data_IF_883955725127
#
_entry.id   IF_883955725127
#
_cell.length_a   1.000
_cell.length_b   1.000
_cell.length_c   1.000
_cell.angle_alpha   90.00
_cell.angle_beta   90.00
_cell.angle_gamma   90.00
#
_symmetry.space_group_name_H-M   'P 1'
#
loop_
_entity.id
_entity.type
_entity.pdbx_description
1 polymer ?
#
# COMPACT_ATOMS: atom_id res chain seq x y z
N UNK A 1 -36.45 -5.27 -8.88
CA UNK A 1 -35.38 -6.36 -8.69
C UNK A 1 -34.77 -6.78 -7.31
N UNK A 2 -35.41 -8.40 -7.40
CA UNK A 2 -34.76 -8.66 -5.89
C UNK A 2 -33.39 -8.91 -6.32
N UNK A 3 -32.43 -8.19 -5.46
CA UNK A 3 -31.63 -8.85 -4.93
C UNK A 3 -31.71 -10.08 -4.36
N UNK A 4 -30.82 -11.20 -4.50
CA UNK A 4 -30.52 -12.60 -4.31
C UNK A 4 -30.33 -12.76 -2.24
N UNK A 5 -30.68 -13.12 -1.77
CA UNK A 5 -29.62 -13.07 -0.44
C UNK A 5 -28.34 -13.79 -0.75
N UNK A 6 -28.40 -14.17 -1.71
CA UNK A 6 -27.19 -15.22 -2.13
C UNK A 6 -25.91 -14.00 -2.36
N UNK A 7 -25.91 -12.52 -2.77
CA UNK A 7 -25.03 -11.81 -3.16
C UNK A 7 -25.03 -10.87 -2.10
N UNK A 8 -25.31 -10.66 -0.82
CA UNK A 8 -25.02 -9.83 0.32
C UNK A 8 -23.54 -9.94 0.93
N UNK A 9 -22.93 -9.78 0.76
CA UNK A 9 -21.37 -9.43 1.11
C UNK A 9 -21.52 -8.93 2.80
N UNK A 10 -21.23 -10.49 3.84
CA UNK A 10 -21.08 -10.47 5.08
C UNK A 10 -20.44 -9.39 5.96
N UNK A 11 -19.25 -8.60 4.78
CA UNK A 11 -18.65 -7.73 5.34
C UNK A 11 -19.58 -6.20 5.66
N UNK A 12 -20.23 -5.49 3.90
CA UNK A 12 -20.82 -5.07 3.90
C UNK A 12 -22.10 -4.88 4.88
N UNK A 13 -22.99 -5.54 4.81
CA UNK A 13 -23.91 -5.96 5.49
C UNK A 13 -23.48 -5.32 7.49
N UNK A 14 -22.47 -5.89 7.36
CA UNK A 14 -21.80 -5.88 9.07
C UNK A 14 -21.35 -4.03 9.40
N UNK A 15 -21.19 -3.41 8.35
CA UNK A 15 -20.46 -2.24 8.21
C UNK A 15 -21.83 -1.40 8.22
N UNK A 16 -22.42 -1.77 6.96
CA UNK A 16 -24.06 -1.11 7.60
C UNK A 16 -24.52 -1.40 8.27
N UNK A 17 -24.72 -2.35 9.12
CA UNK A 17 -25.61 -2.47 10.73
C UNK A 17 -24.73 -1.33 11.43
N UNK A 18 -23.40 -1.55 11.39
CA UNK A 18 -23.30 -0.76 12.45
C UNK A 18 -22.94 1.26 11.99
N UNK A 19 -23.31 1.42 10.81
CA UNK A 19 -23.40 2.52 10.30
C UNK A 19 -25.28 3.05 10.98
N UNK A 20 -25.93 1.98 10.80
CA UNK A 20 -27.39 1.97 11.33
C UNK A 20 -27.51 2.00 12.39
N UNK A 21 -27.25 1.29 13.84
CA UNK A 21 -26.23 1.50 14.80
C UNK A 21 -26.15 3.11 15.15
N UNK A 22 -25.06 3.36 14.93
CA UNK A 22 -24.54 4.87 15.14
C UNK A 22 -25.56 5.99 14.68
N UNK A 23 -25.95 6.04 13.57
CA UNK A 23 -27.15 6.75 13.12
C UNK A 23 -28.32 6.97 14.17
N UNK A 24 -29.00 5.73 14.59
CA UNK A 24 -29.97 5.92 15.48
C UNK A 24 -29.77 6.50 16.90
N UNK A 25 -28.37 5.88 17.12
CA UNK A 25 -28.23 6.56 18.48
C UNK A 25 -28.18 8.14 18.70
N UNK A 26 -27.51 8.84 17.60
CA UNK A 26 -27.63 10.01 17.32
C UNK A 26 -28.91 10.87 17.00
N UNK A 27 -29.79 9.85 17.07
CA UNK A 27 -31.49 10.04 16.37
C UNK A 27 -31.47 11.14 14.69
N UNK A 28 -30.80 10.38 13.87
CA UNK A 28 -30.49 10.68 12.40
C UNK A 28 -31.03 9.57 11.72
N UNK A 29 -31.99 10.23 10.98
CA UNK A 29 -32.76 9.37 9.86
C UNK A 29 -31.89 8.46 8.68
N UNK A 30 -32.19 8.06 8.04
CA UNK A 30 -31.95 7.48 6.96
C UNK A 30 -31.46 8.85 5.66
N UNK A 31 -33.04 9.66 5.42
CA UNK A 31 -33.21 10.25 4.59
C UNK A 31 -32.43 11.91 4.88
N UNK A 32 -32.42 12.02 6.71
CA UNK A 32 -31.19 13.09 6.96
C UNK A 32 -29.65 12.62 6.68
N UNK A 33 -28.79 11.39 6.82
CA UNK A 33 -27.82 11.03 6.56
C UNK A 33 -27.36 10.91 5.09
N UNK A 34 -28.62 10.60 4.08
CA UNK A 34 -28.59 10.72 2.86
C UNK A 34 -28.06 12.23 2.51
N UNK A 35 -29.25 12.85 2.87
CA UNK A 35 -28.35 14.64 2.78
C UNK A 35 -27.29 15.31 3.43
N UNK A 36 -27.02 14.98 4.33
CA UNK A 36 -25.67 15.45 4.64
C UNK A 36 -24.58 14.95 4.38
N UNK A 37 -24.54 13.44 3.46
CA UNK A 37 -23.29 13.15 2.92
C UNK A 37 -23.68 13.06 1.18
N UNK A 38 -24.68 13.85 0.59
CA UNK A 38 -24.67 14.15 -0.91
C UNK A 38 -25.47 12.90 -1.50
N UNK A 39 -25.87 11.84 -1.19
CA UNK A 39 -26.27 11.24 -1.77
C UNK A 39 -28.10 10.61 -1.55
N UNK A 40 -28.58 9.92 -2.65
CA UNK A 40 -30.06 9.45 -2.65
C UNK A 40 -30.18 8.71 -1.57
N UNK A 41 -31.30 8.95 -0.56
CA UNK A 41 -32.08 8.28 0.40
C UNK A 41 -31.64 6.45 0.23
N UNK A 42 -32.08 5.86 -1.07
CA UNK A 42 -32.10 4.64 -1.49
C UNK A 42 -30.23 3.82 -1.68
N UNK A 43 -29.40 4.59 -1.99
CA UNK A 43 -28.19 4.87 -1.34
C UNK A 43 -27.87 4.31 -0.18
N UNK A 44 -28.28 5.25 1.03
CA UNK A 44 -27.97 4.71 2.43
C UNK A 44 -28.64 3.44 3.17
N UNK A 45 -29.70 3.11 2.45
CA UNK A 45 -30.65 1.58 2.66
C UNK A 45 -30.04 0.73 2.04
N UNK A 46 -29.28 0.68 1.13
CA UNK A 46 -28.39 0.35 0.50
C UNK A 46 -27.52 -0.58 0.73
N UNK A 47 -26.60 0.70 1.67
CA UNK A 47 -25.73 0.48 2.52
C UNK A 47 -25.53 -0.17 3.56
N UNK A 48 -26.81 0.59 4.69
CA UNK A 48 -27.17 -0.42 5.68
C UNK A 48 -27.57 -2.00 5.56
N UNK A 49 -28.16 -2.60 4.95
CA UNK A 49 -29.14 -3.94 4.37
C UNK A 49 -27.34 -4.56 3.68
N UNK A 50 -26.50 -3.83 3.42
CA UNK A 50 -25.37 -4.76 2.45
C UNK A 50 -25.36 -5.24 1.20
N UNK A 51 -26.57 -4.20 0.71
CA UNK A 51 -26.37 -4.99 -0.87
C UNK A 51 -25.85 -4.25 -1.81
N UNK A 52 -25.18 -2.91 -1.66
CA UNK A 52 -23.87 -2.71 -2.16
C UNK A 52 -22.84 -2.33 -1.57
N UNK A 53 -21.44 -2.68 -1.62
CA UNK A 53 -20.36 -2.44 -1.14
C UNK A 53 -19.96 -1.10 -0.97
N UNK A 54 -19.06 -0.82 0.26
CA UNK A 54 -19.12 0.72 0.42
C UNK A 54 -17.78 1.18 -0.11
N UNK A 55 -17.59 2.40 -0.54
CA UNK A 55 -16.26 2.29 -0.69
C UNK A 55 -15.40 3.49 0.28
N UNK A 56 -14.20 3.40 0.49
CA UNK A 56 -13.31 4.18 1.33
C UNK A 56 -13.90 5.71 1.58
N UNK A 57 -13.59 6.45 0.67
CA UNK A 57 -14.17 7.69 0.87
C UNK A 57 -15.67 8.02 1.46
N UNK A 58 -16.85 6.86 0.58
CA UNK A 58 -17.92 7.09 1.30
C UNK A 58 -18.47 6.74 3.27
N UNK A 59 -17.00 5.72 3.04
CA UNK A 59 -17.48 5.55 4.67
C UNK A 59 -16.78 6.40 5.45
N UNK A 60 -16.10 6.98 5.03
CA UNK A 60 -14.83 8.29 5.63
C UNK A 60 -15.91 9.58 5.97
N UNK A 61 -16.71 9.70 5.16
CA UNK A 61 -17.78 10.94 4.90
C UNK A 61 -18.79 10.26 6.06
N UNK A 62 -19.53 9.38 5.73
CA UNK A 62 -19.93 8.84 6.88
C UNK A 62 -19.86 9.23 8.62
N UNK A 63 -18.64 8.14 8.48
CA UNK A 63 -17.97 8.31 9.90
C UNK A 63 -17.93 10.02 10.15
N UNK A 64 -17.21 10.70 9.48
CA UNK A 64 -17.37 12.08 9.63
C UNK A 64 -18.90 13.15 10.22
N UNK A 65 -20.06 12.64 9.33
CA UNK A 65 -21.22 13.32 9.63
C UNK A 65 -21.46 12.36 11.03
N UNK A 66 -21.43 11.05 11.23
CA UNK A 66 -21.92 10.43 12.04
C UNK A 66 -20.93 10.86 13.85
N UNK A 67 -19.56 11.83 13.44
CA UNK A 67 -18.43 12.18 14.27
C UNK A 67 -18.30 10.93 14.91
N UNK A 68 -18.08 10.12 14.33
CA UNK A 68 -17.61 8.61 15.24
C UNK A 68 -16.34 8.25 14.52
N UNK A 69 -14.77 7.42 15.18
CA UNK A 69 -13.89 7.02 14.31
C UNK A 69 -14.73 6.19 13.11
N UNK A 70 -13.68 6.37 11.88
CA UNK A 70 -14.16 5.21 11.11
C UNK A 70 -13.68 3.59 11.20
N UNK A 71 -12.64 3.40 11.97
CA UNK A 71 -12.31 2.21 12.81
C UNK A 71 -13.61 1.39 13.92
N UNK A 72 -14.24 2.66 14.35
CA UNK A 72 -15.68 1.82 15.19
C UNK A 72 -16.92 1.57 13.95
N UNK A 73 -16.44 1.68 12.77
CA UNK A 73 -18.17 1.48 11.93
C UNK A 73 -17.28 0.04 11.03
N UNK A 74 -16.45 -0.69 11.51
CA UNK A 74 -15.64 -1.68 10.93
C UNK A 74 -15.75 -2.87 11.80
N UNK A 75 -16.16 -3.95 11.31
CA UNK A 75 -16.68 -4.93 11.87
C UNK A 75 -15.55 -6.12 12.76
N UNK A 76 -15.36 -6.51 13.80
CA UNK A 76 -14.74 -7.09 14.65
C UNK A 76 -12.98 -7.58 13.24
N UNK A 77 -12.37 -7.41 13.89
CA UNK A 77 -10.92 -8.00 12.79
C UNK A 77 -11.16 -9.18 12.47
N UNK A 78 -10.57 -9.34 11.56
CA UNK A 78 -10.61 -10.89 10.92
C UNK A 78 -9.31 -11.02 11.90
N UNK A 79 -9.49 -12.07 13.03
CA UNK A 79 -8.10 -12.88 13.96
C UNK A 79 -7.25 -13.71 12.61
N UNK A 80 -6.49 -12.82 11.80
CA UNK A 80 -5.32 -13.44 11.51
C UNK A 80 -4.78 -14.52 12.63
N UNK A 81 -5.02 -16.22 12.10
CA UNK A 81 -4.22 -17.18 12.49
C UNK A 81 -2.70 -16.74 12.86
N UNK A 82 -2.28 -17.01 13.83
CA UNK A 82 -0.81 -17.37 14.59
C UNK A 82 -0.01 -17.92 13.20
N UNK A 83 1.01 -16.84 13.06
CA UNK A 83 1.93 -17.42 11.94
C UNK A 83 2.52 -18.69 11.54
N UNK A 84 2.17 -19.59 10.69
CA UNK A 84 3.10 -20.91 10.45
C UNK A 84 3.88 -19.81 9.04
N UNK A 85 5.38 -19.80 9.46
CA UNK A 85 6.36 -19.52 8.53
C UNK A 85 6.23 -18.30 7.60
N UNK A 86 8.10 -17.71 7.94
CA UNK A 86 8.73 -16.95 6.92
C UNK A 86 9.18 -15.36 7.57
N UNK A 87 8.44 -15.09 8.34
CA UNK A 87 8.39 -13.53 9.14
C UNK A 87 8.99 -13.37 10.42
N UNK A 88 9.73 -14.44 10.71
CA UNK A 88 10.38 -14.54 12.18
C UNK A 88 11.11 -13.25 12.68
N UNK A 89 11.59 -13.21 11.51
CA UNK A 89 12.79 -11.93 12.03
C UNK A 89 12.17 -10.15 11.95
N UNK A 90 11.27 -9.68 11.53
CA UNK A 90 10.33 -8.51 11.98
C UNK A 90 9.85 -8.70 12.88
N UNK A 91 8.94 -10.22 13.71
CA UNK A 91 7.89 -10.35 14.40
C UNK A 91 8.87 -10.78 16.06
N UNK A 92 10.34 -11.31 15.88
CA UNK A 92 11.37 -11.62 16.66
C UNK A 92 11.54 -10.43 17.64
N UNK A 93 11.75 -9.19 16.43
CA UNK A 93 12.74 -8.31 16.88
C UNK A 93 11.49 -7.26 17.30
N UNK A 94 10.17 -6.88 16.68
CA UNK A 94 8.81 -6.49 17.52
C UNK A 94 8.86 -7.24 18.80
N UNK A 95 9.09 -8.49 18.91
CA UNK A 95 8.52 -9.03 20.26
C UNK A 95 9.74 -9.03 21.72
N UNK A 96 10.87 -8.77 21.45
CA UNK A 96 11.56 -8.66 22.49
C UNK A 96 11.82 -7.50 22.84
N UNK A 97 11.29 -6.19 22.20
CA UNK A 97 11.42 -4.74 22.43
C UNK A 97 10.27 -4.34 23.30
N UNK A 98 8.82 -5.21 22.90
CA UNK A 98 7.92 -4.83 23.51
C UNK A 98 8.02 -4.04 25.17
N UNK A 99 8.79 -4.40 25.83
CA UNK A 99 8.68 -4.16 27.51
C UNK A 99 9.82 -3.07 27.96
N UNK A 100 10.25 -2.16 26.60
CA UNK A 100 11.06 -0.88 27.28
C UNK A 100 10.55 0.23 26.42
N UNK A 101 11.03 1.74 26.73
CA UNK A 101 10.69 2.66 25.98
C UNK A 101 10.73 2.71 25.27
N UNK A 102 12.56 2.46 25.16
CA UNK A 102 13.34 2.42 23.54
C UNK A 102 12.16 1.42 22.35
N UNK A 103 11.87 0.28 22.77
CA UNK A 103 11.26 -0.62 22.05
C UNK A 103 10.09 -1.00 21.49
N UNK A 104 9.41 0.16 21.38
CA UNK A 104 8.56 0.54 20.14
C UNK A 104 9.17 1.34 18.82
N UNK A 105 10.33 2.02 19.33
CA UNK A 105 11.15 3.10 18.21
C UNK A 105 11.72 1.64 17.32
N UNK A 106 12.72 1.02 18.36
CA UNK A 106 13.38 -0.01 17.23
C UNK A 106 12.60 -0.57 16.30
N UNK A 107 11.44 -1.23 16.98
CA UNK A 107 10.92 -2.42 15.63
C UNK A 107 10.24 -1.25 14.41
N UNK A 108 10.18 0.16 14.62
CA UNK A 108 9.39 1.18 13.72
C UNK A 108 10.65 1.43 12.90
N UNK A 109 12.03 1.34 13.53
CA UNK A 109 12.57 1.87 12.47
C UNK A 109 13.37 0.75 11.97
N UNK A 110 13.37 -0.16 11.99
CA UNK A 110 13.87 -1.47 11.41
C UNK A 110 12.79 -2.01 10.84
N UNK A 111 11.72 -1.60 10.75
CA UNK A 111 10.58 -1.48 9.87
C UNK A 111 10.97 -0.60 8.36
N UNK A 112 10.90 0.77 9.19
CA UNK A 112 11.29 1.60 8.43
C UNK A 112 12.59 1.37 7.16
N UNK A 113 13.36 1.13 7.80
CA UNK A 113 14.71 0.76 7.12
C UNK A 113 13.96 -0.37 5.72
N UNK A 114 13.82 -1.22 6.42
CA UNK A 114 13.55 -2.88 5.54
C UNK A 114 12.24 -2.07 4.93
N UNK A 115 11.39 -1.74 4.47
CA UNK A 115 10.68 -0.78 3.40
C UNK A 115 11.41 -0.02 2.59
N UNK A 116 11.76 0.33 3.25
CA UNK A 116 12.67 1.40 2.45
C UNK A 116 13.87 1.39 1.63
N UNK A 117 14.17 0.06 1.73
CA UNK A 117 15.46 -0.94 0.62
C UNK A 117 14.53 -1.79 -0.03
N UNK A 118 12.91 -2.34 -0.16
CA UNK A 118 11.69 -2.74 -0.62
C UNK A 118 11.68 -1.46 -1.49
N UNK A 119 11.47 -0.71 -1.27
CA UNK A 119 10.92 0.84 -2.30
C UNK A 119 12.09 0.75 -3.42
N UNK A 120 13.17 0.85 -2.43
CA UNK A 120 14.56 1.31 -3.56
C UNK A 120 14.74 0.06 -4.75
N UNK A 121 14.58 -1.44 -4.17
CA UNK A 121 15.14 -2.49 -5.38
C UNK A 121 13.65 -2.26 -6.03
N UNK A 122 11.95 -1.73 -5.53
CA UNK A 122 11.23 -1.63 -6.73
C UNK A 122 11.48 -0.27 -7.96
N UNK A 123 12.01 0.72 -7.38
CA UNK A 123 12.33 1.84 -8.19
C UNK A 123 13.72 1.26 -8.88
N UNK A 124 14.60 0.78 -8.61
CA UNK A 124 15.22 0.53 -9.49
C UNK A 124 14.89 -0.75 -10.37
N UNK A 125 13.98 -1.30 -10.27
CA UNK A 125 13.64 -2.28 -11.39
C UNK A 125 12.04 -1.54 -12.36
N UNK A 126 11.91 -0.48 -12.06
CA UNK A 126 11.14 0.59 -12.47
C UNK A 126 11.53 1.18 -13.51
N UNK A 127 12.70 1.69 -12.92
CA UNK A 127 14.15 2.47 -13.56
C UNK A 127 14.38 1.84 -15.38
N UNK A 128 14.92 0.38 -14.85
CA UNK A 128 15.43 -0.20 -16.29
C UNK A 128 14.47 -0.56 -16.89
N UNK A 129 13.41 -1.21 -16.22
CA UNK A 129 12.10 -1.27 -17.19
C UNK A 129 11.81 -0.81 -18.12
N UNK A 130 11.86 1.05 -17.94
CA UNK A 130 11.09 1.99 -18.49
C UNK A 130 12.67 2.26 -19.78
N UNK A 131 13.35 2.17 -19.24
CA UNK A 131 14.71 2.07 -20.44
C UNK A 131 14.50 1.34 -21.27
N UNK A 132 14.34 -0.19 -21.07
CA UNK A 132 14.45 -1.27 -21.59
C UNK A 132 13.31 -1.54 -22.66
N UNK A 133 12.25 -0.90 -22.67
CA UNK A 133 11.39 -0.24 -23.00
C UNK A 133 11.75 0.58 -24.41
N UNK A 134 12.39 1.47 -24.28
CA UNK A 134 13.26 2.76 -24.95
C UNK A 134 13.93 2.04 -25.68
N UNK A 135 14.70 1.14 -26.04
CA UNK A 135 15.95 -0.03 -26.57
C UNK A 135 15.06 -0.85 -27.26
N UNK A 136 13.82 -0.82 -26.84
CA UNK A 136 13.40 -1.78 -28.07
C UNK A 136 12.81 -3.55 -26.90
N UNK A 137 12.96 -3.57 -26.16
CA UNK A 137 13.22 -4.76 -25.55
C UNK A 137 11.60 -5.43 -25.74
N UNK A 138 11.52 -6.85 -25.81
CA UNK A 138 9.98 -7.60 -25.68
C UNK A 138 9.76 -7.13 -24.35
N UNK A 139 8.00 -6.94 -24.51
CA UNK A 139 7.59 -6.94 -22.71
C UNK A 139 7.38 -8.21 -21.83
N UNK A 140 8.01 -9.44 -22.48
CA UNK A 140 8.07 -10.99 -22.09
C UNK A 140 9.41 -10.85 -21.10
N UNK A 141 10.33 -10.60 -21.76
CA UNK A 141 11.74 -10.43 -21.33
C UNK A 141 11.89 -9.22 -20.12
N UNK A 142 11.32 -8.28 -20.68
CA UNK A 142 11.26 -7.17 -19.57
C UNK A 142 10.52 -7.65 -18.19
N UNK A 143 8.89 -8.42 -17.95
CA UNK A 143 8.59 -9.33 -17.45
C UNK A 143 9.33 -9.68 -16.88
N UNK A 144 9.68 -10.90 -17.23
CA UNK A 144 10.67 -11.72 -16.68
C UNK A 144 12.01 -11.24 -16.14
N UNK A 145 12.42 -10.42 -16.76
CA UNK A 145 13.70 -9.94 -15.80
C UNK A 145 13.62 -9.27 -14.55
N UNK A 146 12.39 -8.24 -15.03
CA UNK A 146 11.98 -7.05 -13.40
C UNK A 146 11.48 -7.73 -13.02
N UNK A 147 10.36 -8.84 -13.15
CA UNK A 147 9.39 -9.10 -12.52
C UNK A 147 7.95 -7.85 -12.56
N UNK A 148 8.24 -6.71 -13.12
CA UNK A 148 7.09 -5.99 -13.07
C UNK A 148 6.14 -6.45 -14.58
N UNK A 149 4.87 -5.46 -14.73
CA UNK A 149 4.16 -5.77 -15.53
C UNK A 149 3.91 -4.33 -16.85
N UNK A 150 3.64 -4.76 -17.59
CA UNK A 150 3.55 -3.25 -18.47
C UNK A 150 2.73 -2.08 -18.05
N UNK A 151 2.32 -2.48 -17.00
CA UNK A 151 1.18 -1.37 -16.22
C UNK A 151 1.63 -0.53 -15.57
N UNK A 152 3.26 -1.18 -15.07
CA UNK A 152 4.02 -0.07 -13.91
C UNK A 152 4.85 0.72 -14.76
N UNK A 153 5.30 0.35 -15.69
CA UNK A 153 6.51 1.41 -16.50
C UNK A 153 5.81 1.69 -17.52
N UNK A 154 4.90 1.14 -18.49
CA UNK A 154 4.18 2.54 -19.41
C UNK A 154 3.63 3.39 -19.12
N UNK A 155 4.33 4.47 -19.78
CA UNK A 155 3.77 5.75 -19.45
C UNK A 155 2.63 6.35 -19.68
N UNK A 156 1.43 5.42 -19.45
CA UNK A 156 0.17 5.61 -19.06
C UNK A 156 -0.25 6.13 -18.09
N UNK A 157 0.58 7.05 -17.30
CA UNK A 157 0.52 7.30 -15.97
C UNK A 157 -0.65 8.88 -15.71
N UNK A 158 -1.72 8.51 -15.54
CA UNK A 158 -2.93 9.36 -15.16
C UNK A 158 -1.97 9.82 -13.70
N UNK A 159 -2.72 11.64 -13.56
CA UNK A 159 -2.01 12.48 -12.57
C UNK A 159 -2.20 11.82 -11.14
N UNK A 160 -1.51 11.81 -10.36
CA UNK A 160 -1.72 10.81 -9.05
C UNK A 160 -2.23 12.12 -7.84
N UNK A 161 -3.32 12.34 -7.57
CA UNK A 161 -3.71 12.78 -6.52
C UNK A 161 -2.84 12.79 -5.07
N UNK A 162 -1.42 12.90 -4.63
CA UNK A 162 -0.76 12.13 -3.76
C UNK A 162 -1.86 12.45 -2.14
N UNK A 163 -2.59 13.45 -1.91
CA UNK A 163 -2.84 13.88 -0.78
C UNK A 163 -4.72 13.01 -1.03
N UNK A 164 -5.06 12.19 -2.22
CA UNK A 164 -6.39 11.26 -1.97
C UNK A 164 -6.25 10.72 -0.88
N UNK A 165 -7.29 10.00 -0.09
CA UNK A 165 -7.59 8.78 0.41
C UNK A 165 -7.21 7.66 -0.37
N UNK A 166 -7.34 7.27 -1.48
CA UNK A 166 -7.42 5.95 -1.87
C UNK A 166 -5.62 5.98 -2.19
N UNK A 167 -5.33 7.13 -2.83
CA UNK A 167 -3.22 6.97 -3.13
C UNK A 167 -2.95 6.92 -1.10
N UNK A 168 -3.08 7.25 -0.29
CA UNK A 168 -2.51 7.38 0.42
C UNK A 168 -3.05 5.49 1.46
N UNK A 169 -4.03 5.05 1.29
CA UNK A 169 -4.63 3.49 1.58
C UNK A 169 -3.83 2.81 0.92
N UNK A 170 -3.38 3.07 -1.23
CA UNK A 170 -2.71 2.15 -1.91
C UNK A 170 -1.13 2.28 -1.53
N UNK A 171 -0.22 3.32 -0.79
CA UNK A 171 1.01 3.75 -0.65
C UNK A 171 1.21 1.74 0.62
N UNK A 172 0.03 1.93 1.62
CA UNK A 172 -0.21 1.61 2.89
C UNK A 172 -0.55 -0.20 2.63
N UNK A 173 -1.16 -0.49 0.93
CA UNK A 173 -1.21 -1.84 0.40
C UNK A 173 0.32 -2.16 -0.22
N UNK A 174 0.71 -1.31 -0.83
CA UNK A 174 2.12 -1.29 -1.66
C UNK A 174 2.91 -1.67 -0.41
N UNK A 175 2.93 -0.76 0.55
CA UNK A 175 4.13 -1.18 1.55
C UNK A 175 3.95 -2.40 2.40
N UNK A 176 2.94 -3.41 2.69
CA UNK A 176 2.79 -4.06 3.11
C UNK A 176 2.95 -5.34 2.08
N UNK A 177 2.72 -5.30 0.93
CA UNK A 177 2.48 -6.03 0.06
C UNK A 177 4.48 -6.11 -0.36
N UNK A 178 5.37 -5.58 -0.25
CA UNK A 178 6.50 -5.37 -0.34
C UNK A 178 7.28 -6.31 0.87
N UNK A 179 6.85 -5.92 1.76
CA UNK A 179 6.97 -6.69 3.34
C UNK A 179 6.95 -8.02 3.26
N UNK A 180 5.61 -8.37 2.88
CA UNK A 180 5.85 -9.75 1.88
C UNK A 180 6.09 -10.11 1.31
N UNK A 181 6.78 -9.83 0.17
CA UNK A 181 7.63 -10.09 -0.88
C UNK A 181 7.35 -10.42 -1.81
N UNK A 182 5.90 -9.89 -1.99
CA UNK A 182 4.99 -10.31 -2.83
C UNK A 182 4.76 -9.26 -4.40
N UNK A 183 5.03 -9.79 -5.92
CA UNK A 183 4.56 -8.79 -6.91
C UNK A 183 3.35 -8.74 -7.25
N UNK A 184 2.87 -6.99 -7.59
CA UNK A 184 1.76 -6.82 -8.04
C UNK A 184 0.86 -8.62 -8.18
N UNK A 185 1.23 -8.94 -8.91
CA UNK A 185 0.98 -10.59 -9.72
C UNK A 185 0.80 -11.37 -8.38
N UNK A 186 1.45 -11.30 -7.65
CA UNK A 186 1.26 -12.24 -6.54
C UNK A 186 0.21 -11.75 -5.74
N UNK A 187 0.20 -11.06 -5.22
CA UNK A 187 -0.74 -9.97 -4.67
C UNK A 187 -2.42 -10.04 -5.48
N UNK A 188 -2.25 -9.64 -7.34
CA UNK A 188 -3.57 -9.72 -7.61
C UNK A 188 -4.28 -10.98 -7.65
N UNK A 189 -3.50 -12.47 -7.87
CA UNK A 189 -3.61 -13.86 -7.76
C UNK A 189 -4.27 -14.26 -6.27
N UNK A 190 -3.84 -13.99 -5.53
CA UNK A 190 -4.22 -13.59 -3.94
C UNK A 190 -5.57 -13.43 -3.68
N UNK A 191 -5.87 -12.08 -4.21
CA UNK A 191 -7.54 -11.73 -3.75
C UNK A 191 -7.99 -12.01 -4.93
N UNK A 192 -7.68 -12.59 -6.18
CA UNK A 192 -9.09 -12.97 -7.61
C UNK A 192 -8.67 -11.68 -8.18
N UNK A 193 -8.10 -10.71 -7.95
CA UNK A 193 -7.97 -9.27 -9.29
C UNK A 193 -7.09 -9.33 -10.26
N UNK A 194 -7.04 -8.82 -11.13
CA UNK A 194 -6.16 -8.19 -12.27
C UNK A 194 -4.87 -7.62 -11.69
N UNK A 195 -3.60 -7.55 -12.11
CA UNK A 195 -2.50 -7.09 -11.79
C UNK A 195 -2.77 -5.35 -12.15
N UNK A 196 -3.51 -5.17 -13.29
CA UNK A 196 -3.99 -3.50 -13.39
C UNK A 196 -4.62 -3.41 -12.44
N UNK A 197 -5.50 -3.44 -11.77
CA UNK A 197 -6.34 -3.87 -10.81
C UNK A 197 -5.80 -3.10 -9.37
N UNK A 198 -4.76 -4.20 -9.20
CA UNK A 198 -3.74 -3.37 -7.83
C UNK A 198 -2.90 -2.42 -8.57
N UNK A 199 -2.12 -2.55 -9.65
CA UNK A 199 -1.10 -0.98 -9.94
C UNK A 199 -2.57 -0.07 -9.46
N UNK A 200 -3.64 0.05 -10.29
CA UNK A 200 -4.65 1.00 -9.69
C UNK A 200 -4.77 2.12 -8.69
N UNK A 201 -5.21 0.48 -8.03
CA UNK A 201 -5.07 0.69 -6.19
C UNK A 201 -4.01 1.24 -5.68
N UNK A 202 -2.87 1.18 -5.86
CA UNK A 202 -1.72 1.10 -5.12
C UNK A 202 -1.38 2.64 -5.52
N UNK A 203 -1.76 3.32 -6.40
CA UNK A 203 -1.56 4.44 -7.16
C UNK A 203 -2.74 5.63 -6.88
N UNK A 204 -3.61 5.25 -6.11
CA UNK A 204 -4.75 5.44 -5.97
C UNK A 204 -5.74 5.99 -6.73
N UNK A 205 -6.12 5.26 -8.32
CA UNK A 205 -6.34 6.31 -9.55
C UNK A 205 -8.19 5.54 -9.57
N UNK A 206 -8.05 4.13 -8.97
CA UNK A 206 -9.17 3.88 -8.56
C UNK A 206 -10.13 3.44 -7.44
N UNK A 207 -11.44 3.80 -7.13
CA UNK A 207 -11.68 3.50 -5.75
C UNK A 207 -11.92 2.46 -5.21
N UNK A 208 -11.48 2.04 -4.00
CA UNK A 208 -11.55 0.52 -3.62
C UNK A 208 -12.69 0.75 -2.79
N UNK A 209 -13.32 -0.81 -2.27
CA UNK A 209 -14.58 -0.84 -1.72
C UNK A 209 -14.09 -1.63 -0.38
N UNK A 210 -14.66 -1.08 0.53
CA UNK A 210 -14.22 -1.51 1.95
C UNK A 210 -14.00 -4.13 2.11
N UNK A 211 -14.96 -4.25 1.55
CA UNK A 211 -14.69 -5.71 0.79
C UNK A 211 -13.31 -6.02 0.22
N UNK A 212 -13.11 -5.23 -0.46
CA UNK A 212 -11.70 -5.44 -0.96
C UNK A 212 -10.34 -5.57 -0.46
N UNK A 213 -10.64 -4.30 0.37
CA UNK A 213 -9.97 -3.79 1.27
C UNK A 213 -9.49 -4.78 2.41
N UNK A 214 -10.50 -5.57 2.99
CA UNK A 214 -10.85 -7.04 3.72
C UNK A 214 -10.07 -7.39 2.76
N UNK A 215 -10.31 -8.00 1.60
CA UNK A 215 -9.70 -9.42 0.99
C UNK A 215 -7.99 -8.90 1.05
N UNK A 216 -7.64 -8.25 0.79
CA UNK A 216 -5.91 -7.07 0.97
C UNK A 216 -5.72 -7.13 1.99
N UNK A 217 -6.57 -7.13 3.05
CA UNK A 217 -5.63 -7.19 4.44
C UNK A 217 -5.60 -8.56 4.73
N UNK A 218 -6.64 -9.79 4.56
CA UNK A 218 -6.46 -11.15 4.90
C UNK A 218 -5.18 -11.68 3.61
N UNK A 219 -5.02 -11.40 2.82
CA UNK A 219 -3.96 -11.30 1.79
C UNK A 219 -3.03 -10.96 2.36
N UNK A 220 -2.43 -10.32 2.54
CA UNK A 220 -1.39 -9.50 3.55
C UNK A 220 -0.93 -9.77 4.44
N UNK A 221 -2.26 -11.02 5.62
CA UNK A 221 -2.26 -11.10 7.05
C UNK A 221 -1.77 -9.93 8.03
N UNK A 222 -2.69 -8.86 7.68
CA UNK A 222 -2.56 -7.78 8.59
C UNK A 222 -4.02 -7.63 8.44
N UNK A 223 -4.23 -6.38 10.10
CA UNK A 223 -5.12 -6.01 10.68
C UNK A 223 -5.62 -4.71 9.60
N UNK A 224 -6.80 -4.67 8.92
CA UNK A 224 -7.15 -4.03 8.36
C UNK A 224 -6.96 -2.35 8.34
N UNK A 225 -7.22 -2.07 10.19
CA UNK A 225 -6.60 -0.76 10.58
C UNK A 225 -5.09 -0.32 10.14
N UNK A 226 -4.33 -0.87 9.87
CA UNK A 226 -3.12 -0.43 9.50
C UNK A 226 -2.85 0.15 8.21
N UNK A 227 -3.90 -1.11 7.32
CA UNK A 227 -3.66 -0.09 5.69
C UNK A 227 -4.70 1.06 5.71
N UNK A 228 -5.31 1.65 6.92
CA UNK A 228 -5.99 2.52 6.94
C UNK A 228 -5.25 3.95 7.38
N UNK A 229 -5.59 5.21 6.99
CA UNK A 229 -4.77 6.30 7.82
C UNK A 229 -5.28 6.66 8.59
N UNK A 230 -4.22 7.22 9.43
CA UNK A 230 -5.25 7.46 10.82
C UNK A 230 -5.58 9.00 10.57
N UNK A 231 -6.57 8.69 10.78
CA UNK A 231 -7.73 10.10 11.13
C UNK A 231 -7.38 11.34 12.12
N UNK A 232 -5.74 11.14 12.14
CA UNK A 232 -4.62 12.55 13.15
C UNK A 232 -3.90 12.66 12.07
N UNK A 233 -3.23 12.44 10.42
CA UNK A 233 -2.31 13.49 9.95
C UNK A 233 -1.78 14.35 10.32
N UNK A 234 -2.35 15.57 10.77
CA UNK A 234 -2.14 16.61 11.55
C UNK A 234 -1.02 16.59 12.66
N UNK A 235 -1.00 15.61 13.58
CA UNK A 235 -0.62 15.58 15.10
C UNK A 235 0.75 15.20 14.77
N UNK A 236 1.22 13.87 13.89
CA UNK A 236 2.11 13.28 13.88
C UNK A 236 3.56 13.77 12.78
N UNK A 237 2.96 13.71 11.64
CA UNK A 237 3.79 15.00 10.56
C UNK A 237 4.98 16.08 11.61
N UNK A 238 3.41 16.62 12.22
CA UNK A 238 3.60 17.88 12.90
C UNK A 238 4.38 17.33 14.55
N UNK A 239 4.41 16.81 15.03
CA UNK A 239 5.47 16.41 15.98
C UNK A 239 6.65 15.61 15.78
N UNK A 240 6.79 15.08 14.07
CA UNK A 240 7.85 15.17 13.90
C UNK A 240 8.94 16.23 13.21
N UNK A 241 8.00 16.90 12.91
CA UNK A 241 8.44 18.38 12.70
C UNK A 241 9.05 18.84 13.40
N UNK A 242 7.97 19.11 15.12
CA UNK A 242 8.53 19.83 15.54
C UNK A 242 9.32 19.33 16.63
N UNK A 243 10.12 18.03 16.48
CA UNK A 243 11.08 17.00 17.25
C UNK A 243 12.42 17.49 16.14
N UNK A 244 11.89 17.80 14.64
CA UNK A 244 12.97 17.97 13.85
C UNK A 244 13.66 19.17 14.26
N UNK A 245 13.08 20.09 14.42
CA UNK A 245 12.90 21.46 14.81
C UNK A 245 13.97 21.85 15.78
N UNK A 246 13.42 21.14 17.33
CA UNK A 246 13.74 20.59 18.49
C UNK A 246 15.35 20.51 18.34
N UNK A 247 15.80 19.84 17.44
CA UNK A 247 17.20 19.08 17.50
C UNK A 247 17.90 19.87 16.01
N UNK A 248 17.69 21.35 15.68
CA UNK A 248 18.61 22.24 15.21
C UNK A 248 19.56 21.79 15.59
N UNK A 249 20.31 21.80 16.78
CA UNK A 249 21.83 21.80 16.96
C UNK A 249 22.59 20.73 16.17
N UNK A 250 21.61 19.70 16.18
CA UNK A 250 22.34 18.23 15.63
C UNK A 250 22.37 18.42 14.23
N UNK A 251 22.24 19.64 13.09
CA UNK A 251 22.06 19.99 11.42
C UNK A 251 23.34 18.82 10.95
N UNK A 252 24.32 18.93 11.83
CA UNK A 252 25.58 18.10 11.21
C UNK A 252 25.46 16.37 11.19
N UNK A 253 24.61 15.88 12.48
CA UNK A 253 24.32 14.87 12.21
C UNK A 253 22.63 14.52 11.47
N UNK A 254 21.94 15.30 11.47
CA UNK A 254 21.19 14.92 10.55
C UNK A 254 21.66 14.59 8.94
N UNK A 255 22.19 15.42 8.51
CA UNK A 255 22.81 15.73 7.53
C UNK A 255 23.91 15.00 7.16
N UNK A 256 24.58 14.27 8.01
CA UNK A 256 25.40 13.20 8.03
C UNK A 256 24.39 11.58 7.27
N UNK A 257 23.36 11.47 8.40
CA UNK A 257 22.22 10.58 8.31
C UNK A 257 21.78 10.58 6.84
N UNK A 258 21.69 12.04 6.56
CA UNK A 258 21.06 12.06 5.12
C UNK A 258 21.78 11.50 3.42
N UNK A 259 22.68 11.78 3.91
CA UNK A 259 24.18 11.35 3.22
C UNK A 259 24.40 9.92 3.26
N UNK A 260 24.35 9.36 4.39
CA UNK A 260 24.54 8.00 4.63
C UNK A 260 23.15 7.21 3.80
N UNK A 261 22.59 7.65 3.94
CA UNK A 261 21.09 6.96 3.74
C UNK A 261 21.09 7.26 2.36
N UNK A 262 20.80 8.61 1.36
CA UNK A 262 21.57 8.71 0.21
C UNK A 262 22.72 7.49 -0.23
N UNK A 263 23.77 6.95 0.10
CA UNK A 263 24.79 6.70 -0.52
C UNK A 263 23.89 4.96 -0.16
N UNK A 264 23.35 4.81 1.22
CA UNK A 264 22.48 3.12 1.25
C UNK A 264 21.32 2.90 -0.11
N UNK A 265 20.85 3.69 -0.23
CA UNK A 265 19.83 4.02 -1.30
C UNK A 265 20.28 3.33 -2.44
N UNK A 266 21.67 4.38 -2.77
CA UNK A 266 21.93 3.65 -4.40
C UNK A 266 22.61 3.03 -4.23
N UNK A 267 23.32 2.10 -3.11
CA UNK A 267 24.15 1.07 -3.13
C UNK A 267 22.56 -0.15 -3.29
N UNK A 268 21.49 -0.31 -2.87
CA UNK A 268 20.52 -0.79 -3.07
C UNK A 268 20.28 -1.27 -4.54
N UNK A 269 19.74 -0.22 -4.93
CA UNK A 269 19.71 0.20 -6.39
C UNK A 269 20.27 -0.32 -7.53
N UNK A 270 22.02 -0.05 -6.71
CA UNK A 270 23.10 -0.78 -7.60
C UNK A 270 22.72 -2.41 -7.87
N UNK A 271 22.78 -2.84 -6.87
CA UNK A 271 22.77 -4.36 -6.37
C UNK A 271 21.17 -5.10 -7.31
N UNK A 272 20.14 -4.09 -6.85
CA UNK A 272 19.20 -4.56 -7.58
C UNK A 272 19.28 -4.67 -8.93
N UNK A 273 19.83 -3.10 -9.92
CA UNK A 273 20.25 -3.57 -11.21
C UNK A 273 20.95 -4.53 -11.77
N UNK A 274 22.00 -4.77 -11.08
CA UNK A 274 23.12 -6.02 -11.39
C UNK A 274 22.56 -7.39 -11.00
N UNK A 275 21.47 -7.40 -10.28
CA UNK A 275 20.46 -8.20 -10.60
C UNK A 275 19.63 -8.95 -11.88
N UNK A 276 19.32 -7.97 -12.15
CA UNK A 276 18.44 -7.73 -13.42
C UNK A 276 19.36 -7.83 -14.28
N UNK A 277 20.18 -7.36 -14.52
CA UNK A 277 21.28 -7.61 -15.36
C UNK A 277 21.69 -8.87 -15.70
N UNK A 278 21.97 -9.46 -14.82
CA UNK A 278 22.53 -11.16 -15.17
C UNK A 278 20.94 -11.77 -15.66
N UNK A 279 19.59 -11.59 -15.40
CA UNK A 279 18.56 -12.00 -15.81
C UNK A 279 18.46 -12.13 -17.15
N UNK A 280 18.78 -10.54 -17.71
CA UNK A 280 18.75 -10.03 -18.94
C UNK A 280 19.49 -10.95 -20.14
N UNK A 281 20.97 -11.11 -18.95
CA UNK A 281 22.34 -11.42 -20.19
C UNK A 281 21.42 -12.92 -20.18
N UNK A 282 20.92 -13.79 -19.10
CA UNK A 282 20.52 -14.85 -19.77
C UNK A 282 19.20 -15.24 -20.18
N UNK A 283 18.20 -13.83 -20.34
CA UNK A 283 17.70 -13.69 -21.63
C UNK A 283 18.13 -13.49 -22.98
N UNK A 284 19.29 -13.55 -23.21
CA UNK A 284 19.74 -13.39 -24.64
C UNK A 284 19.52 -11.81 -24.79
N UNK A 285 19.24 -10.92 -23.88
CA UNK A 285 19.58 -9.21 -24.39
C UNK A 285 21.16 -9.21 -24.58
N UNK A 286 21.33 -7.77 -26.05
CA UNK A 286 22.30 -7.49 -26.12
C UNK A 286 23.46 -6.83 -24.99
N UNK A 287 24.16 -7.17 -24.53
CA UNK A 287 25.43 -6.36 -23.58
C UNK A 287 25.24 -4.97 -23.57
N UNK A 288 25.14 -4.76 -25.00
CA UNK A 288 25.12 -2.90 -24.90
C UNK A 288 23.82 -2.56 -24.70
N UNK A 289 22.67 -2.90 -24.65
CA UNK A 289 21.45 -2.41 -24.57
C UNK A 289 21.42 -3.02 -22.96
N UNK A 290 21.87 -3.91 -22.09
CA UNK A 290 21.93 -4.19 -20.89
C UNK A 290 22.24 -2.92 -20.19
N UNK A 291 24.04 -2.55 -20.56
CA UNK A 291 24.35 -1.19 -20.22
C UNK A 291 23.88 -0.16 -20.15
N UNK A 292 23.39 0.34 -21.31
CA UNK A 292 22.60 1.14 -21.47
C UNK A 292 21.06 1.34 -20.76
N UNK A 293 20.32 0.16 -20.52
CA UNK A 293 19.00 0.38 -19.74
C UNK A 293 19.03 0.38 -18.12
N UNK A 294 20.49 -0.27 -17.63
CA UNK A 294 20.69 -0.24 -16.13
C UNK A 294 21.88 0.93 -15.58
N UNK A 295 22.39 1.11 -16.29
CA UNK A 295 23.47 2.49 -16.25
C UNK A 295 24.65 1.78 -15.45
N UNK A 296 24.87 0.44 -15.79
CA UNK A 296 25.68 -0.12 -14.75
C UNK A 296 27.29 -0.35 -16.18
N UNK A 297 28.27 -0.58 -15.57
CA UNK A 297 29.67 -0.53 -16.52
C UNK A 297 29.70 -2.38 -16.90
N UNK A 298 29.74 -2.14 -18.40
CA UNK A 298 30.03 -4.13 -18.93
C UNK A 298 30.95 -5.13 -17.79
N UNK A 299 31.45 -4.91 -16.81
CA UNK A 299 32.09 -5.57 -16.42
C UNK A 299 31.21 -5.80 -14.94
N UNK A 300 30.43 -4.99 -14.92
CA UNK A 300 29.38 -5.25 -13.95
C UNK A 300 28.08 -6.02 -14.03
N UNK A 301 27.73 -5.80 -15.75
CA UNK A 301 26.66 -7.02 -15.77
C UNK A 301 27.31 -8.46 -16.28
N UNK A 302 28.63 -8.62 -16.09
CA UNK A 302 29.10 -10.25 -16.46
C UNK A 302 29.14 -10.67 -15.29
N UNK A 303 29.34 -10.09 -13.98
CA UNK A 303 29.48 -10.55 -12.72
C UNK A 303 28.37 -10.97 -11.91
#
# INVERSE_FOLDING_TARGET
MFVSVRDISSISYKIGQKIEDCRLMQRCTQAELASKIGLAYKEVTNYENGYIPITIEVLYVIARVLSVNVVDLLPKPITVREYEDEDEEILYLTKIYENQKLGKIVPSLIRFVHISEKINQEEARLEVAKNLVKEGVSVDIISQATGLSIYEYDNTEKEVCTDSIYYRIGQRIREWRLIRRYTQKDLADKVGLTLKEIHEYERGYTAITFDKLYEMAGALSVNIKVLLPETRESKEENRLLSLIDEYREQESLVKSLSEDMKSGKEKVKKAEKIKIAKDLVKAGVASDIIVRASGLTADECKN
#
